data_IF_790440105360
#
_entry.id   IF_790440105360
#
_cell.length_a   1.000
_cell.length_b   1.000
_cell.length_c   1.000
_cell.angle_alpha   90.00
_cell.angle_beta   90.00
_cell.angle_gamma   90.00
#
_symmetry.space_group_name_H-M   'P 1'
#
loop_
_entity.id
_entity.type
_entity.pdbx_description
1 polymer ?
#
# COMPACT_ATOMS: atom_id res chain seq x y z
N UNK A 1 3.92 17.94 -2.92
CA UNK A 1 5.38 17.36 -3.66
C UNK A 1 6.32 17.88 -3.64
N UNK A 2 6.34 18.88 -4.48
CA UNK A 2 7.43 19.75 -4.89
C UNK A 2 8.23 20.92 -3.76
N UNK A 3 7.15 20.84 -3.22
CA UNK A 3 7.67 21.97 -1.64
C UNK A 3 7.23 21.18 -0.61
N UNK A 4 7.82 20.29 -0.29
CA UNK A 4 7.71 19.68 0.55
C UNK A 4 9.44 19.31 1.04
N UNK A 5 10.06 20.45 2.21
CA UNK A 5 11.14 20.06 2.97
C UNK A 5 11.94 19.16 2.69
N UNK A 6 11.07 18.00 3.69
CA UNK A 6 11.04 16.54 3.40
C UNK A 6 11.38 15.56 2.19
N UNK A 7 11.47 16.21 1.06
CA UNK A 7 11.86 15.61 -0.03
C UNK A 7 13.19 14.78 -0.36
N UNK A 8 14.04 15.11 0.37
CA UNK A 8 15.43 14.68 0.13
C UNK A 8 15.31 13.15 1.04
N UNK A 9 14.07 13.20 1.96
CA UNK A 9 14.28 11.62 2.55
C UNK A 9 14.14 10.79 1.44
N UNK A 10 13.67 11.15 0.43
CA UNK A 10 12.67 10.05 -0.88
C UNK A 10 13.59 9.77 -2.02
N UNK A 11 14.46 10.93 -2.14
CA UNK A 11 15.46 10.80 -3.36
C UNK A 11 16.10 9.26 -2.91
N UNK A 12 16.53 8.83 -4.48
CA UNK A 12 17.31 7.75 -4.03
C UNK A 12 16.83 6.61 -4.15
N UNK A 13 15.40 6.44 -3.94
CA UNK A 13 14.12 5.12 -3.42
C UNK A 13 13.57 5.06 -4.59
N UNK A 14 13.29 4.06 -4.84
CA UNK A 14 12.19 3.45 -6.04
C UNK A 14 10.68 3.46 -4.98
N UNK A 15 9.60 4.55 -5.35
CA UNK A 15 8.84 4.22 -4.86
C UNK A 15 7.13 4.18 -5.46
N UNK A 16 6.37 3.45 -4.58
CA UNK A 16 5.14 3.43 -5.12
C UNK A 16 4.48 4.65 -5.03
N UNK A 17 3.71 4.70 -6.30
CA UNK A 17 3.14 6.30 -6.68
C UNK A 17 2.16 6.07 -5.51
N UNK A 18 1.42 4.93 -5.50
CA UNK A 18 0.36 4.46 -4.37
C UNK A 18 0.43 5.35 -3.08
N UNK A 19 1.78 4.78 -2.47
CA UNK A 19 1.90 4.69 -1.28
C UNK A 19 2.70 6.12 -1.50
N UNK A 20 2.91 7.06 -2.17
CA UNK A 20 3.91 8.57 -1.93
C UNK A 20 2.11 9.60 -1.71
N UNK A 21 0.82 9.09 -2.69
CA UNK A 21 -0.38 9.66 -2.47
C UNK A 21 -0.96 9.27 -1.74
N UNK A 22 -1.14 8.09 -0.34
CA UNK A 22 -1.79 8.08 0.67
C UNK A 22 -0.85 8.76 1.79
N UNK A 23 -0.08 8.91 1.48
CA UNK A 23 1.44 9.53 2.45
C UNK A 23 0.79 11.49 1.89
N UNK A 24 1.02 11.95 1.31
CA UNK A 24 0.42 13.56 0.90
C UNK A 24 -1.22 13.33 1.24
N UNK A 25 -1.83 12.25 1.50
CA UNK A 25 -3.38 12.47 1.55
C UNK A 25 -4.03 12.53 -0.22
N UNK A 26 -3.69 12.61 -1.31
CA UNK A 26 -4.63 12.25 -2.51
C UNK A 26 -5.83 11.41 -2.48
N UNK A 27 -6.44 12.17 -2.99
CA UNK A 27 -8.11 11.88 -2.71
C UNK A 27 -8.06 11.43 -4.08
N UNK A 28 -9.06 10.73 -4.52
CA UNK A 28 -10.05 10.63 -6.48
C UNK A 28 -11.13 12.04 -5.97
N UNK A 29 -11.54 12.40 -7.28
CA UNK A 29 -12.70 13.31 -6.86
C UNK A 29 -13.94 12.49 -6.21
N UNK A 30 -13.71 11.21 -6.48
CA UNK A 30 -15.19 10.27 -5.86
C UNK A 30 -15.12 10.05 -4.65
N UNK A 31 -13.91 11.08 -3.65
CA UNK A 31 -13.49 10.70 -2.54
C UNK A 31 -12.85 9.52 -2.07
N UNK A 32 -12.16 8.93 -2.63
CA UNK A 32 -11.71 7.67 -2.64
C UNK A 32 -9.95 7.36 -2.84
N UNK A 33 -9.88 7.20 -1.28
CA UNK A 33 -8.42 7.02 -1.07
C UNK A 33 -7.81 6.35 -2.25
N UNK A 34 -6.26 6.56 -2.47
CA UNK A 34 -5.67 5.72 -2.89
C UNK A 34 -5.23 4.14 -2.27
N UNK A 35 -5.48 3.26 -2.59
CA UNK A 35 -5.23 1.68 -1.64
C UNK A 35 -3.38 1.64 -2.01
N UNK A 36 -2.51 1.62 -1.36
CA UNK A 36 -1.30 0.67 -1.75
C UNK A 36 -1.37 -0.63 -2.19
N UNK A 37 -1.01 -0.72 -2.80
CA UNK A 37 -0.53 -2.25 -3.54
C UNK A 37 -0.53 -3.32 -2.79
N UNK A 38 0.48 -2.83 -1.81
CA UNK A 38 1.13 -3.54 -0.75
C UNK A 38 -0.20 -3.48 0.66
N UNK A 39 -0.90 -2.99 0.51
CA UNK A 39 -1.90 -2.96 2.00
C UNK A 39 -2.49 -4.28 2.07
N UNK A 40 -2.89 -4.88 3.10
CA UNK A 40 -3.22 -6.16 3.05
C UNK A 40 -4.70 -6.14 3.17
N UNK A 41 -5.43 -5.22 3.47
CA UNK A 41 -6.88 -4.95 3.47
C UNK A 41 -6.98 -4.98 2.12
N UNK A 42 -5.98 -4.43 0.88
CA UNK A 42 -6.45 -4.42 -0.20
C UNK A 42 -6.43 -6.09 -0.88
N UNK A 43 -5.33 -6.56 -0.84
CA UNK A 43 -4.89 -7.75 -0.94
C UNK A 43 -6.27 -9.01 -0.65
N UNK A 44 -6.13 -8.86 0.58
CA UNK A 44 -7.89 -9.80 1.27
C UNK A 44 -8.75 -9.54 0.38
N UNK A 45 -9.06 -8.24 -0.20
CA UNK A 45 -10.61 -7.73 -0.35
C UNK A 45 -10.05 -7.91 -1.85
N UNK A 46 -9.09 -7.83 -2.43
CA UNK A 46 -9.12 -8.31 -4.27
C UNK A 46 -9.23 -10.16 -4.26
N UNK A 47 -9.35 -10.73 -3.03
CA UNK A 47 -9.18 -12.27 -3.32
C UNK A 47 -7.44 -12.43 -3.87
N UNK A 48 -6.39 -11.26 -4.10
CA UNK A 48 -5.23 -12.06 -4.58
C UNK A 48 -4.60 -12.62 -3.08
N UNK A 49 -4.47 -12.36 -1.54
CA UNK A 49 -4.20 -13.33 -0.47
C UNK A 49 -5.80 -14.39 -0.50
N UNK A 50 -5.31 -15.66 -1.25
CA UNK A 50 -6.43 -16.58 -0.92
C UNK A 50 -6.53 -17.23 0.76
N UNK A 51 -7.21 -16.73 1.41
CA UNK A 51 -7.56 -17.01 2.58
C UNK A 51 -8.91 -17.45 3.21
N UNK A 52 -9.51 -18.41 3.64
CA UNK A 52 -10.91 -18.81 4.25
C UNK A 52 -11.33 -17.12 4.70
N UNK A 53 -12.43 -17.06 4.48
CA UNK A 53 -13.05 -15.68 4.95
C UNK A 53 -12.52 -14.10 4.98
N UNK A 54 -11.54 -13.72 4.18
CA UNK A 54 -10.64 -12.73 3.24
C UNK A 54 -11.58 -11.35 3.68
N UNK A 55 -12.97 -11.34 3.29
CA UNK A 55 -13.76 -10.22 3.09
C UNK A 55 -14.00 -10.03 4.58
N UNK A 56 -14.25 -10.75 5.53
CA UNK A 56 -14.86 -10.23 6.83
C UNK A 56 -13.56 -9.74 7.83
N UNK A 57 -11.72 -10.76 7.28
CA UNK A 57 -10.82 -10.20 8.09
C UNK A 57 -10.20 -8.72 7.88
N UNK A 58 -10.86 -8.57 6.29
CA UNK A 58 -9.99 -7.43 5.77
C UNK A 58 -11.19 -5.88 6.54
N UNK A 59 -12.28 -6.18 7.46
CA UNK A 59 -12.94 -5.32 7.68
C UNK A 59 -12.10 -5.04 9.11
N UNK A 60 -11.49 -5.81 9.86
CA UNK A 60 -11.09 -5.72 10.81
C UNK A 60 -9.80 -5.01 10.57
N UNK A 61 -8.72 -5.23 9.57
CA UNK A 61 -7.63 -5.08 9.62
C UNK A 61 -7.59 -3.66 9.22
N UNK A 62 -6.58 -2.81 10.05
CA UNK A 62 -6.56 -1.39 9.99
C UNK A 62 -5.57 -1.31 8.52
N UNK A 63 -5.87 -0.23 7.92
CA UNK A 63 -5.55 0.30 7.01
C UNK A 63 -3.73 0.47 6.65
N UNK A 64 -3.34 0.63 7.96
CA UNK A 64 -1.92 1.01 8.72
C UNK A 64 -0.83 -0.35 8.51
N UNK A 65 -1.60 -1.46 8.14
CA UNK A 65 -1.08 -2.30 7.76
C UNK A 65 -0.55 -2.30 6.57
N UNK A 66 0.74 -2.59 6.33
CA UNK A 66 1.39 -3.02 4.96
C UNK A 66 2.38 -3.71 4.74
N UNK A 67 2.64 -4.30 3.90
CA UNK A 67 3.48 -5.43 3.67
C UNK A 67 5.17 -4.55 3.33
N UNK A 68 6.07 -4.74 3.96
CA UNK A 68 6.80 -4.12 3.80
C UNK A 68 7.72 -5.35 2.08
N UNK A 69 8.89 -3.60 1.50
CA UNK A 69 9.53 -3.72 0.26
C UNK A 69 10.05 -5.32 -0.01
N UNK A 70 10.99 -5.48 1.52
CA UNK A 70 11.91 -6.18 1.92
C UNK A 70 10.74 -7.80 1.50
N UNK A 71 9.86 -7.80 1.94
CA UNK A 71 9.22 -9.41 2.29
C UNK A 71 8.51 -9.66 0.50
N UNK A 72 7.97 -8.61 0.20
CA UNK A 72 7.73 -8.56 -1.40
C UNK A 72 8.48 -9.39 -2.90
N UNK A 73 10.04 -8.19 -2.33
CA UNK A 73 11.34 -8.69 -2.92
C UNK A 73 11.68 -10.08 -2.40
N UNK A 74 11.31 -10.66 -1.02
CA UNK A 74 11.94 -12.28 -0.51
C UNK A 74 11.18 -13.30 -1.92
N UNK A 75 9.58 -12.92 -1.21
CA UNK A 75 8.82 -13.82 -2.46
C UNK A 75 9.28 -13.83 -3.61
N UNK A 76 9.14 -12.69 -4.20
CA UNK A 76 9.96 -12.87 -6.28
C UNK A 76 10.92 -13.59 -6.18
N UNK A 77 12.06 -12.96 -5.24
CA UNK A 77 12.77 -14.12 -5.33
C UNK A 77 13.42 -15.44 -4.92
N UNK A 78 11.99 -16.48 -4.69
CA UNK A 78 11.84 -17.66 -4.29
C UNK A 78 11.46 -18.10 -5.63
N UNK A 79 10.93 -17.44 -6.28
CA UNK A 79 10.17 -17.69 -7.78
C UNK A 79 11.52 -18.13 -8.92
#
# INVERSE_FOLDING_TARGET
LASDPKVHKLTGRTLMTADLGEKYGFTDIDGRRISSMRSIKFLLSSGVLKVPCGPFIARFIPRCFKIPGWMMSAYVSRL
#
